data_IF_372555303901
#
_entry.id   IF_372555303901
#
_cell.length_a   1.000
_cell.length_b   1.000
_cell.length_c   1.000
_cell.angle_alpha   90.00
_cell.angle_beta   90.00
_cell.angle_gamma   90.00
#
_symmetry.space_group_name_H-M   'P 1'
#
loop_
_entity.id
_entity.type
_entity.pdbx_description
1 polymer ?
#
# COMPACT_ATOMS: atom_id res chain seq x y z
N UNK A 1 4.76 -5.35 49.22
CA UNK A 1 6.25 -5.36 48.92
C UNK A 1 6.51 -4.61 49.68
N UNK A 2 6.84 -2.92 49.28
CA UNK A 2 7.70 -2.18 49.87
C UNK A 2 6.90 -1.28 50.84
N UNK A 3 5.96 -1.32 51.39
CA UNK A 3 4.92 -0.75 52.19
C UNK A 3 4.72 -1.82 53.26
N UNK A 4 5.34 -3.47 52.68
CA UNK A 4 4.97 -4.46 53.92
C UNK A 4 2.93 -4.94 53.86
N UNK A 5 2.36 -4.42 52.59
CA UNK A 5 1.22 -4.46 52.68
C UNK A 5 0.92 -5.79 51.86
N UNK A 6 1.97 -6.24 51.12
CA UNK A 6 1.81 -7.01 50.61
C UNK A 6 3.29 -8.43 50.44
N UNK A 7 2.97 -9.63 50.93
CA UNK A 7 4.56 -10.35 50.88
C UNK A 7 5.04 -11.07 49.22
N UNK A 8 4.71 -11.52 48.81
CA UNK A 8 5.37 -11.32 47.15
C UNK A 8 4.38 -11.15 46.05
N UNK A 9 5.00 -10.71 45.05
CA UNK A 9 4.35 -10.42 43.84
C UNK A 9 5.33 -11.36 42.58
N UNK A 10 4.29 -12.45 41.92
CA UNK A 10 4.29 -12.81 40.92
C UNK A 10 3.73 -12.33 39.34
N UNK A 11 4.97 -12.17 38.50
CA UNK A 11 4.39 -11.34 37.03
C UNK A 11 5.35 -11.32 36.13
N UNK A 12 5.56 -10.64 35.39
CA UNK A 12 5.88 -10.10 34.19
C UNK A 12 6.77 -8.96 34.64
N UNK A 13 7.65 -9.07 35.80
CA UNK A 13 8.46 -7.68 35.77
C UNK A 13 10.33 -7.39 35.54
N UNK A 14 10.32 -6.46 35.25
CA UNK A 14 11.42 -6.28 34.53
C UNK A 14 12.31 -5.87 35.71
N UNK A 15 13.65 -6.55 35.42
CA UNK A 15 14.84 -7.08 36.51
C UNK A 15 15.55 -5.35 36.21
N UNK A 16 15.21 -4.25 37.19
CA UNK A 16 16.53 -3.15 36.61
C UNK A 16 17.44 -2.52 38.09
N UNK A 17 18.31 -1.91 37.96
CA UNK A 17 18.60 -1.55 39.22
C UNK A 17 18.15 -0.93 40.24
N UNK A 18 17.12 -0.11 39.81
CA UNK A 18 16.30 1.12 40.76
C UNK A 18 15.50 0.42 41.53
N UNK A 19 14.85 -1.00 40.76
CA UNK A 19 14.14 -1.78 41.79
C UNK A 19 14.93 -2.97 42.49
N UNK A 20 16.12 -3.05 41.93
CA UNK A 20 17.11 -3.95 43.45
C UNK A 20 17.07 -3.49 44.19
N UNK A 21 17.47 -2.00 44.57
CA UNK A 21 17.38 -1.25 45.69
C UNK A 21 16.45 -1.19 46.68
N UNK A 22 15.03 -1.27 46.38
CA UNK A 22 13.87 -1.22 47.03
C UNK A 22 13.60 -3.06 47.39
N UNK A 23 13.69 -3.71 46.63
CA UNK A 23 13.36 -5.04 46.62
C UNK A 23 14.15 -6.32 46.18
N UNK A 24 14.32 -7.46 47.02
CA UNK A 24 14.85 -8.63 46.08
C UNK A 24 13.77 -9.09 45.28
N UNK A 25 14.33 -9.46 44.28
CA UNK A 25 13.93 -10.33 43.01
C UNK A 25 14.04 -12.18 43.06
N UNK A 26 14.05 -12.49 42.82
CA UNK A 26 14.66 -14.18 42.24
C UNK A 26 15.03 -13.81 40.93
N UNK A 27 16.14 -14.89 40.81
CA UNK A 27 17.15 -14.77 39.21
C UNK A 27 16.41 -14.93 37.99
N UNK A 28 16.26 -13.95 37.01
CA UNK A 28 15.53 -13.90 35.84
C UNK A 28 15.96 -15.12 35.00
N UNK A 29 14.55 -15.44 35.12
CA UNK A 29 14.32 -16.91 34.38
C UNK A 29 13.79 -16.40 32.42
N UNK A 30 13.47 -15.60 32.13
CA UNK A 30 12.97 -15.05 30.47
C UNK A 30 13.65 -13.63 30.42
N UNK A 31 14.53 -13.85 29.36
CA UNK A 31 14.83 -12.34 29.12
C UNK A 31 14.39 -12.38 27.19
N UNK A 32 14.16 -11.33 27.32
CA UNK A 32 13.38 -10.49 25.85
C UNK A 32 14.35 -9.05 25.66
N UNK A 33 13.76 -9.01 24.48
CA UNK A 33 14.40 -7.65 23.98
C UNK A 33 13.17 -6.94 23.53
N UNK A 34 13.84 -5.32 23.53
CA UNK A 34 12.44 -4.52 23.05
C UNK A 34 12.57 -4.82 21.74
N UNK A 35 10.73 -4.62 21.30
CA UNK A 35 10.25 -5.06 20.12
C UNK A 35 9.59 -3.82 19.81
N UNK A 36 10.00 -3.05 18.66
CA UNK A 36 9.19 -1.96 18.41
C UNK A 36 7.91 -2.53 17.10
N UNK A 37 6.25 -2.30 17.46
CA UNK A 37 5.76 -2.72 16.85
C UNK A 37 5.52 -1.27 15.67
N UNK A 38 5.20 -1.60 14.82
CA UNK A 38 4.70 -0.64 13.63
C UNK A 38 3.82 -0.92 12.94
N UNK A 39 2.80 -0.38 13.26
CA UNK A 39 1.41 -0.51 12.19
C UNK A 39 1.70 0.19 11.09
N UNK A 40 1.80 -0.50 9.84
CA UNK A 40 1.51 -0.06 8.86
C UNK A 40 0.24 0.06 8.60
N UNK A 41 -0.11 1.50 8.04
CA UNK A 41 -1.51 1.73 7.58
C UNK A 41 -1.31 1.15 6.65
N UNK A 42 -1.20 0.30 6.04
CA UNK A 42 -1.60 -0.23 3.85
C UNK A 42 -3.23 0.46 3.52
N UNK A 43 -2.66 1.35 3.41
CA UNK A 43 -3.85 1.87 2.46
C UNK A 43 -3.76 0.95 1.06
N UNK A 44 -4.68 -0.04 1.57
CA UNK A 44 -4.88 -1.14 0.45
C UNK A 44 -5.92 -0.05 -0.75
N UNK A 45 -5.33 -0.15 -1.99
CA UNK A 45 -6.45 0.71 -2.67
C UNK A 45 -7.78 -0.59 -2.71
N UNK A 46 -8.72 0.25 -3.54
CA UNK A 46 -10.05 -0.18 -3.43
C UNK A 46 -9.58 -1.02 -4.54
N UNK A 47 -10.83 -1.77 -4.71
CA UNK A 47 -11.05 -2.58 -5.63
C UNK A 47 -10.94 -2.19 -7.19
N UNK A 48 -11.56 -1.26 -7.01
CA UNK A 48 -11.68 -0.52 -8.02
C UNK A 48 -10.21 1.01 -8.91
N UNK A 49 -9.30 1.04 -7.46
CA UNK A 49 -8.44 1.64 -8.05
C UNK A 49 -7.64 0.47 -8.49
N UNK A 50 -7.40 -0.69 -8.72
CA UNK A 50 -6.89 -1.70 -8.95
C UNK A 50 -6.46 -1.27 -10.47
N UNK A 51 -7.96 -0.98 -10.93
CA UNK A 51 -7.88 -1.23 -12.36
C UNK A 51 -7.01 0.24 -13.05
N UNK A 52 -7.06 1.23 -12.86
CA UNK A 52 -6.42 2.42 -12.36
C UNK A 52 -4.70 2.35 -11.99
N UNK A 53 -4.51 1.50 -11.46
CA UNK A 53 -2.89 1.40 -10.55
C UNK A 53 -1.82 1.58 -12.22
N UNK A 54 -1.57 0.57 -12.68
CA UNK A 54 -0.44 0.33 -13.64
C UNK A 54 -0.01 1.70 -14.01
N UNK A 55 -0.72 2.70 -13.79
CA UNK A 55 -0.55 3.75 -15.27
C UNK A 55 -0.62 5.23 -14.73
N UNK A 56 0.24 6.27 -14.39
CA UNK A 56 -0.32 7.37 -13.88
C UNK A 56 -1.26 8.35 -14.99
N UNK A 57 -2.03 9.09 -14.13
CA UNK A 57 -3.03 10.11 -14.80
C UNK A 57 -2.35 10.67 -16.17
N UNK A 58 -1.08 10.61 -16.73
CA UNK A 58 -0.92 11.84 -17.85
C UNK A 58 -0.68 10.38 -18.76
N UNK A 59 -0.19 8.89 -18.19
CA UNK A 59 -0.27 8.37 -19.17
C UNK A 59 -1.55 7.46 -19.48
N UNK A 60 -2.35 7.62 -18.92
CA UNK A 60 -4.03 7.21 -19.04
C UNK A 60 -4.41 8.11 -20.51
N UNK A 61 -4.49 9.68 -20.54
CA UNK A 61 -4.43 10.92 -20.65
C UNK A 61 -3.70 10.71 -22.36
N UNK A 62 -2.40 10.29 -22.48
CA UNK A 62 -1.85 10.13 -23.58
C UNK A 62 -2.66 8.73 -24.46
N UNK A 63 -3.07 7.61 -23.21
CA UNK A 63 -3.83 6.37 -24.50
C UNK A 63 -5.05 6.55 -24.94
N UNK A 64 -5.52 7.39 -24.13
CA UNK A 64 -6.72 8.25 -24.63
C UNK A 64 -6.77 9.03 -25.88
N UNK A 65 -5.94 10.21 -26.07
CA UNK A 65 -5.98 10.86 -26.94
C UNK A 65 -5.40 9.78 -28.15
N UNK A 66 -4.01 9.32 -28.18
CA UNK A 66 -3.61 7.92 -29.22
C UNK A 66 -5.12 7.33 -29.59
N UNK A 67 -5.80 6.60 -28.94
CA UNK A 67 -6.67 6.06 -29.61
C UNK A 67 -8.20 6.99 -30.35
N UNK A 68 -8.71 8.24 -29.60
CA UNK A 68 -9.24 8.60 -30.36
C UNK A 68 -8.43 9.38 -31.60
N UNK A 69 -7.29 9.43 -32.26
CA UNK A 69 -6.65 10.49 -33.22
C UNK A 69 -6.30 8.86 -33.98
N UNK A 70 -6.17 7.97 -33.97
CA UNK A 70 -6.48 6.83 -35.02
C UNK A 70 -7.99 6.34 -35.29
N UNK A 71 -8.86 6.48 -34.26
CA UNK A 71 -10.26 6.53 -34.54
C UNK A 71 -10.74 7.85 -36.19
N UNK A 72 -10.51 8.65 -35.25
CA UNK A 72 -10.60 9.91 -36.56
C UNK A 72 -9.82 9.72 -37.89
N UNK A 73 -8.79 9.63 -38.14
CA UNK A 73 -7.70 9.44 -39.02
C UNK A 73 -8.38 7.81 -39.49
N UNK A 74 -8.74 7.04 -39.25
CA UNK A 74 -9.55 5.90 -40.12
C UNK A 74 -11.11 6.64 -40.73
N UNK A 75 -11.95 7.35 -39.97
CA UNK A 75 -13.02 7.98 -40.39
C UNK A 75 -12.70 9.02 -40.93
N UNK A 76 -11.64 9.71 -41.39
CA UNK A 76 -11.51 10.81 -42.32
C UNK A 76 -11.28 10.21 -43.53
N UNK A 77 -10.04 8.71 -43.17
CA UNK A 77 -9.57 7.91 -44.79
C UNK A 77 -10.57 7.46 -45.36
N UNK A 78 -12.04 6.56 -44.61
CA UNK A 78 -13.30 6.07 -44.70
C UNK A 78 -14.13 7.17 -45.66
N UNK A 79 -14.05 8.34 -45.08
CA UNK A 79 -15.08 8.96 -45.93
C UNK A 79 -14.20 9.46 -47.20
N UNK A 80 -12.90 9.64 -47.41
CA UNK A 80 -12.55 10.46 -48.39
C UNK A 80 -12.50 9.19 -49.11
N UNK A 81 -12.22 8.14 -49.26
CA UNK A 81 -12.45 6.71 -49.92
C UNK A 81 -14.00 6.91 -50.51
N UNK A 82 -15.13 6.99 -49.47
CA UNK A 82 -16.00 6.81 -49.82
C UNK A 82 -16.51 8.19 -50.93
N UNK A 83 -16.37 8.89 -51.28
CA UNK A 83 -15.99 10.45 -51.80
C UNK A 83 -15.46 10.05 -53.12
N UNK A 84 -14.36 9.14 -53.20
CA UNK A 84 -13.80 9.34 -54.04
C UNK A 84 -14.51 8.18 -55.38
N UNK A 85 -14.89 8.77 -56.55
CA UNK A 85 -15.16 7.56 -57.40
C UNK A 85 -14.23 6.90 -58.33
N UNK A 86 -13.21 6.80 -57.45
CA UNK A 86 -11.79 6.22 -58.36
C UNK A 86 -11.94 4.75 -56.95
N UNK A 87 -12.27 5.02 -56.06
CA UNK A 87 -12.28 3.80 -54.99
C UNK A 87 -13.12 2.80 -55.43
N UNK A 88 -14.76 2.92 -55.74
CA UNK A 88 -15.08 2.01 -56.58
C UNK A 88 -14.49 1.01 -57.74
N UNK A 89 -14.17 1.56 -58.27
CA UNK A 89 -13.46 0.23 -59.09
C UNK A 89 -12.07 -0.28 -58.76
N UNK A 90 -11.61 -0.55 -57.81
CA UNK A 90 -10.53 -1.45 -57.04
C UNK A 90 -10.75 -2.47 -56.03
N UNK A 91 -12.42 -2.36 -55.94
CA UNK A 91 -12.94 -3.86 -55.17
C UNK A 91 -13.02 -4.27 -56.35
#
# INVERSE_FOLDING_TARGET
LNDHIVDMGLGCFRYTLERCEVLTGVLPYYQTWQIFGIKFTGQTYTSLEIFAFPFDLETWICLLISFQLILILAFTIHNLTSYSQLACIMI
#
